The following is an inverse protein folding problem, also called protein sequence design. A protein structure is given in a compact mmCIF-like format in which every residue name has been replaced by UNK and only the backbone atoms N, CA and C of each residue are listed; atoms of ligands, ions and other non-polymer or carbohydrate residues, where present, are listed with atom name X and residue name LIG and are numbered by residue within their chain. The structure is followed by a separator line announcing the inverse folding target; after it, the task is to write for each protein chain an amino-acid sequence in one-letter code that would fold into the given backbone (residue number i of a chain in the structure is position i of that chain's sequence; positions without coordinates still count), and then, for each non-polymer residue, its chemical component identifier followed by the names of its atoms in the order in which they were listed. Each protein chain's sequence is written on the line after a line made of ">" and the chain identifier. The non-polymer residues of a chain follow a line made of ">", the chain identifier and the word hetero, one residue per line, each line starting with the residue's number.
data_IF_671470238155
#
_entry.id   IF_671470238155
#
_cell.length_a   1.000
_cell.length_b   1.000
_cell.length_c   1.000
_cell.angle_alpha   90.00
_cell.angle_beta   90.00
_cell.angle_gamma   90.00
#
_symmetry.space_group_name_H-M   'P 1'
#
loop_
_entity.id
_entity.type
_entity.pdbx_description
1 polymer ?
#
# COMPACT_ATOMS: atom_id res chain seq x y z
N UNK A 1 71.65 2.28 35.97
CA UNK A 1 69.91 2.97 35.74
C UNK A 1 69.17 1.98 34.69
N UNK A 2 68.44 1.43 35.00
CA UNK A 2 67.40 0.95 33.90
C UNK A 2 66.02 0.91 33.44
N UNK A 3 66.05 1.58 33.01
CA UNK A 3 64.86 2.05 32.35
C UNK A 3 63.59 0.86 31.81
N UNK A 4 62.89 0.10 32.99
CA UNK A 4 62.47 -1.14 32.01
C UNK A 4 60.23 -0.37 31.62
N UNK A 5 60.41 0.39 30.75
CA UNK A 5 59.04 0.67 30.49
C UNK A 5 58.64 0.39 29.45
N UNK A 6 58.19 -0.88 28.73
CA UNK A 6 57.52 -1.72 27.76
C UNK A 6 56.88 -2.65 27.96
N UNK A 7 56.29 -3.12 28.90
CA UNK A 7 55.41 -3.89 29.61
C UNK A 7 53.81 -3.24 29.64
N UNK A 8 53.77 -2.13 29.82
CA UNK A 8 52.25 -1.20 30.33
C UNK A 8 51.49 -1.14 28.86
N UNK A 9 52.30 -1.40 27.36
CA UNK A 9 51.15 -1.26 26.29
C UNK A 9 50.79 -2.14 25.61
N UNK A 10 50.90 -3.37 25.98
CA UNK A 10 49.84 -4.52 25.66
C UNK A 10 48.45 -4.71 25.72
N UNK A 11 47.68 -3.79 26.81
CA UNK A 11 46.10 -3.59 27.36
C UNK A 11 45.99 -3.28 26.81
N UNK A 12 46.52 -2.03 25.98
CA UNK A 12 45.70 -0.92 25.53
C UNK A 12 44.94 -1.66 23.95
N UNK A 13 46.00 -2.65 23.20
CA UNK A 13 45.87 -2.97 21.87
C UNK A 13 44.67 -4.01 22.31
N UNK A 14 43.81 -4.79 23.36
CA UNK A 14 43.53 -5.09 23.49
C UNK A 14 41.59 -4.57 23.65
N UNK A 15 41.84 -3.75 24.57
CA UNK A 15 40.53 -3.03 25.02
C UNK A 15 40.04 -2.10 23.46
N UNK A 16 40.85 -1.68 22.42
CA UNK A 16 40.93 -1.15 21.14
C UNK A 16 40.11 -2.31 20.43
N UNK A 17 40.43 -3.76 20.46
CA UNK A 17 39.65 -4.69 19.83
C UNK A 17 38.29 -4.33 19.97
N UNK A 18 38.13 -5.23 21.19
CA UNK A 18 36.79 -4.45 21.48
C UNK A 18 35.49 -3.80 21.64
N UNK A 19 36.63 -2.58 20.92
CA UNK A 19 35.95 -1.15 21.53
C UNK A 19 35.51 -1.28 19.73
N UNK A 20 36.36 -2.03 18.64
CA UNK A 20 35.99 -2.05 17.61
C UNK A 20 35.14 -3.45 17.10
N UNK A 21 35.24 -4.59 17.63
CA UNK A 21 34.59 -5.31 17.94
C UNK A 21 33.34 -5.23 18.24
N UNK A 22 32.69 -3.77 18.91
CA UNK A 22 31.31 -3.89 19.74
C UNK A 22 31.05 -2.45 18.03
N UNK A 23 31.37 -1.56 17.73
CA UNK A 23 30.92 -0.90 17.22
C UNK A 23 30.43 -2.06 15.78
N UNK A 24 31.42 -2.50 15.16
CA UNK A 24 30.87 -3.46 14.10
C UNK A 24 29.66 -4.43 14.37
N UNK A 25 29.61 -4.80 15.63
CA UNK A 25 28.11 -5.96 16.03
C UNK A 25 27.75 -4.87 15.80
N UNK A 26 27.33 -3.52 16.75
CA UNK A 26 26.23 -2.67 16.35
C UNK A 26 25.37 -2.24 15.78
N UNK A 27 26.56 -1.68 14.09
CA UNK A 27 26.21 -1.35 12.57
C UNK A 27 25.70 -2.75 11.90
N UNK A 28 26.23 -4.31 12.52
CA UNK A 28 25.55 -5.19 11.65
C UNK A 28 24.12 -5.38 12.55
N UNK A 29 24.26 -5.17 13.41
CA UNK A 29 22.41 -5.59 14.46
C UNK A 29 21.62 -4.39 13.91
N UNK A 30 22.16 -3.16 13.51
CA UNK A 30 21.13 -2.04 12.82
C UNK A 30 20.98 -2.48 11.36
N UNK A 31 21.69 -3.08 10.70
CA UNK A 31 21.59 -3.60 9.11
C UNK A 31 20.15 -4.87 8.90
N UNK A 32 20.50 -5.60 10.12
CA UNK A 32 19.47 -6.77 10.39
C UNK A 32 18.11 -6.02 10.63
N UNK A 33 17.68 -5.42 11.49
CA UNK A 33 16.60 -4.73 11.82
C UNK A 33 16.39 -3.78 10.20
N UNK A 34 17.07 -3.32 9.68
CA UNK A 34 16.22 -2.35 8.33
C UNK A 34 15.96 -3.33 7.48
N UNK A 35 16.57 -4.61 7.25
CA UNK A 35 16.16 -5.83 5.98
C UNK A 35 14.96 -6.65 6.51
N UNK A 36 14.92 -6.73 8.21
CA UNK A 36 13.54 -7.90 7.99
C UNK A 36 12.54 -6.40 8.29
N UNK A 37 12.63 -5.43 8.64
CA UNK A 37 11.44 -4.65 8.12
C UNK A 37 10.87 -4.40 6.67
N UNK A 38 12.19 -3.67 5.86
CA UNK A 38 11.87 -3.86 4.13
C UNK A 38 10.89 -5.56 3.89
N UNK A 39 11.62 -6.73 4.54
CA UNK A 39 10.42 -8.27 4.10
C UNK A 39 9.19 -7.73 4.10
N UNK A 40 9.06 -7.14 5.30
CA UNK A 40 7.35 -7.25 5.43
C UNK A 40 6.90 -6.45 4.28
N UNK A 41 7.34 -5.33 4.26
CA UNK A 41 6.87 -4.19 3.49
C UNK A 41 6.85 -4.88 1.49
N UNK A 42 7.93 -5.73 1.58
CA UNK A 42 7.85 -6.61 0.21
C UNK A 42 6.43 -7.57 0.00
N UNK A 43 6.29 -7.99 0.84
CA UNK A 43 5.01 -8.78 1.10
C UNK A 43 3.73 -7.98 1.21
N UNK A 44 3.53 -7.02 1.75
CA UNK A 44 2.56 -6.64 1.58
C UNK A 44 1.97 -5.87 -0.02
N UNK A 45 3.14 -5.47 -0.41
CA UNK A 45 3.54 -5.32 -1.28
C UNK A 45 2.64 -6.19 -2.87
N UNK A 46 2.93 -7.21 -2.60
CA UNK A 46 1.96 -8.61 -2.96
C UNK A 46 0.36 -8.18 -2.69
N UNK A 47 0.11 -8.18 -1.64
CA UNK A 47 -1.17 -7.79 -1.07
C UNK A 47 -1.64 -6.77 -1.89
N UNK A 48 -1.05 -5.82 -2.64
CA UNK A 48 -1.60 -4.61 -3.11
C UNK A 48 -1.91 -4.57 -4.65
N UNK A 49 -1.30 -5.54 -4.81
CA UNK A 49 -1.29 -5.84 -6.40
C UNK A 49 -2.73 -6.61 -6.78
N UNK A 50 -2.63 -7.15 -5.79
CA UNK A 50 -4.15 -8.02 -5.73
C UNK A 50 -5.27 -7.01 -5.45
N UNK A 51 -5.23 -6.61 -4.46
CA UNK A 51 -5.97 -5.09 -4.80
C UNK A 51 -6.50 -4.17 -5.55
N UNK A 52 -5.03 -3.87 -5.84
CA UNK A 52 -5.39 -3.14 -7.35
C UNK A 52 -6.06 -3.87 -8.37
N UNK A 53 -6.55 -4.96 -8.63
CA UNK A 53 -6.59 -6.14 -9.52
C UNK A 53 -8.27 -5.96 -9.29
N UNK A 54 -8.50 -5.98 -7.86
CA UNK A 54 -9.74 -5.93 -7.58
C UNK A 54 -10.64 -4.85 -7.79
N UNK A 55 -9.75 -3.63 -7.60
CA UNK A 55 -10.24 -2.64 -7.80
C UNK A 55 -10.76 -2.15 -9.19
N UNK A 56 -9.79 -2.44 -10.15
CA UNK A 56 -9.73 -2.10 -11.70
C UNK A 56 -11.02 -3.31 -11.95
N UNK A 57 -11.04 -4.55 -11.71
CA UNK A 57 -11.92 -5.52 -12.20
C UNK A 57 -13.53 -4.62 -11.88
N UNK A 58 -13.24 -3.98 -10.62
CA UNK A 58 -14.80 -3.23 -10.68
C UNK A 58 -14.72 -2.12 -11.33
N UNK A 59 -14.10 -1.16 -11.44
CA UNK A 59 -14.14 0.06 -12.62
C UNK A 59 -14.77 -0.84 -13.71
N UNK A 60 -14.51 -1.32 -14.67
CA UNK A 60 -14.71 -2.28 -15.94
C UNK A 60 -15.92 -2.70 -15.79
N UNK A 61 -16.44 -3.87 -14.45
CA UNK A 61 -17.73 -4.41 -14.59
C UNK A 61 -18.75 -3.36 -14.20
N UNK A 62 -18.50 -2.15 -13.42
CA UNK A 62 -19.37 -0.92 -13.53
C UNK A 62 -19.45 -0.40 -14.89
N UNK A 63 -18.27 0.31 -15.48
CA UNK A 63 -18.34 0.77 -16.84
C UNK A 63 -19.52 0.09 -17.68
N UNK A 64 -19.18 -1.49 -17.64
CA UNK A 64 -19.66 -2.37 -18.69
C UNK A 64 -21.20 -2.34 -18.45
N UNK A 65 -21.81 -2.41 -16.82
CA UNK A 65 -23.17 -2.07 -16.23
C UNK A 65 -23.90 -0.60 -16.66
N UNK A 66 -22.62 0.38 -16.91
CA UNK A 66 -23.41 1.24 -17.05
C UNK A 66 -23.79 1.46 -18.76
N UNK A 67 -22.58 1.34 -19.80
CA UNK A 67 -22.92 0.93 -20.99
C UNK A 67 -24.13 -0.09 -21.34
N UNK A 68 -24.27 -1.21 -20.82
CA UNK A 68 -25.28 -2.36 -21.46
C UNK A 68 -26.60 -1.89 -20.90
N UNK A 69 -26.20 -1.31 -20.11
CA UNK A 69 -28.29 -1.71 -18.72
C UNK A 69 -28.35 -0.04 -18.53
N UNK A 70 -27.27 0.79 -18.55
CA UNK A 70 -27.28 2.50 -18.01
C UNK A 70 -27.77 1.80 -16.45
N UNK A 71 -26.86 0.94 -15.82
CA UNK A 71 -27.31 0.61 -14.45
C UNK A 71 -25.95 1.74 -13.86
N UNK A 72 -26.29 2.77 -13.00
CA UNK A 72 -25.65 3.25 -12.04
C UNK A 72 -25.56 3.52 -10.55
N UNK A 73 -26.13 1.86 -10.02
CA UNK A 73 -25.93 1.59 -8.86
C UNK A 73 -24.58 1.04 -8.31
N UNK A 74 -24.87 1.81 -7.13
CA UNK A 74 -23.11 1.70 -6.47
C UNK A 74 -22.96 -0.03 -5.69
N UNK A 75 -22.25 -0.26 -6.01
CA UNK A 75 -21.54 -1.86 -6.04
C UNK A 75 -20.97 -1.79 -4.11
N UNK A 76 -21.19 -2.76 -3.26
CA UNK A 76 -20.69 -2.72 -1.95
C UNK A 76 -19.94 -4.06 -1.87
N UNK A 77 -18.76 -4.66 -1.43
CA UNK A 77 -18.24 -5.58 -0.88
C UNK A 77 -18.44 -7.03 -1.85
N UNK A 78 -18.35 -6.42 -3.73
CA UNK A 78 -18.32 -7.94 -4.09
C UNK A 78 -17.23 -8.24 -3.98
N UNK A 79 -17.33 -9.84 -3.33
CA UNK A 79 -16.32 -11.05 -3.13
C UNK A 79 -15.74 -11.44 -4.64
N UNK A 80 -14.36 -11.32 -4.83
CA UNK A 80 -13.91 -12.38 -6.03
C UNK A 80 -13.74 -13.93 -5.27
N UNK A 81 -13.23 -14.24 -6.32
CA UNK A 81 -13.13 -16.07 -5.96
C UNK A 81 -11.71 -15.92 -4.95
N UNK A 82 -10.44 -15.11 -5.22
CA UNK A 82 -9.30 -15.62 -4.70
C UNK A 82 -9.60 -14.50 -2.99
N UNK A 83 -10.73 -14.54 -2.71
CA UNK A 83 -10.96 -13.28 -1.56
C UNK A 83 -10.70 -12.15 -1.28
N UNK A 84 -10.15 -11.48 -2.49
CA UNK A 84 -10.74 -10.19 -2.87
C UNK A 84 -11.56 -9.35 -2.74
N UNK A 85 -12.17 -8.53 -2.59
CA UNK A 85 -13.15 -7.18 -2.64
C UNK A 85 -13.47 -6.28 -3.20
N UNK A 86 -13.94 -6.00 -4.01
CA UNK A 86 -14.22 -4.53 -4.79
C UNK A 86 -15.45 -4.26 -4.22
N UNK A 87 -15.43 -2.50 -3.75
CA UNK A 87 -16.58 -1.59 -3.94
C UNK A 87 -16.80 -0.60 -4.92
N UNK A 88 -17.60 0.04 -5.76
CA UNK A 88 -17.57 1.14 -6.59
C UNK A 88 -18.90 1.47 -6.36
N UNK A 89 -18.55 2.67 -5.93
CA UNK A 89 -19.13 4.03 -5.91
C UNK A 89 -19.68 5.19 -6.97
N UNK A 90 -20.79 5.32 -8.00
CA UNK A 90 -20.97 5.93 -8.50
C UNK A 90 -21.64 7.58 -8.17
N UNK A 91 -20.93 8.47 -8.79
CA UNK A 91 -21.27 9.59 -8.54
C UNK A 91 -21.56 10.41 -9.90
N UNK A 92 -22.78 12.05 -9.75
CA UNK A 92 -22.55 12.56 -10.41
C UNK A 92 -22.95 14.17 -10.35
N UNK A 93 -22.60 15.08 -11.22
CA UNK A 93 -22.73 16.34 -10.66
C UNK A 93 -23.95 17.15 -11.26
N UNK A 94 -25.27 16.37 -11.77
CA UNK A 94 -26.23 17.01 -12.53
C UNK A 94 -27.21 16.40 -11.49
N UNK A 95 -28.47 17.18 -11.04
CA UNK A 95 -29.34 16.84 -10.07
C UNK A 95 -30.80 17.12 -11.03
N UNK A 96 -31.78 15.57 -11.28
CA UNK A 96 -31.41 14.58 -11.01
C UNK A 96 -30.05 13.89 -11.52
N UNK A 97 -29.51 13.26 -11.28
CA UNK A 97 -28.11 12.29 -11.99
C UNK A 97 -28.97 11.86 -13.17
N UNK A 98 -28.59 11.64 -14.37
CA UNK A 98 -28.97 10.97 -15.72
C UNK A 98 -29.34 9.60 -15.62
N UNK A 99 -29.26 8.50 -14.17
CA UNK A 99 -29.80 7.45 -14.10
C UNK A 99 -29.88 7.77 -12.39
N UNK A 100 -31.46 7.45 -12.25
CA UNK A 100 -31.44 7.52 -10.77
C UNK A 100 -30.99 7.22 -9.77
N UNK A 101 -30.35 5.70 -9.64
CA UNK A 101 -29.44 5.14 -9.15
C UNK A 101 -27.90 5.59 -8.79
N UNK A 102 -27.25 6.80 -9.50
CA UNK A 102 -26.19 7.18 -9.15
C UNK A 102 -26.63 8.51 -8.23
N UNK A 103 -25.86 8.62 -7.13
CA UNK A 103 -25.24 9.86 -6.01
C UNK A 103 -25.12 11.24 -6.23
N UNK A 104 -25.82 12.11 -6.68
CA UNK A 104 -25.87 13.46 -6.68
C UNK A 104 -24.56 14.13 -5.62
N UNK A 105 -23.12 14.22 -6.45
CA UNK A 105 -22.45 15.13 -5.50
C UNK A 105 -21.65 16.93 -6.13
N UNK A 106 -21.88 17.24 -5.84
CA UNK A 106 -21.96 18.67 -5.85
C UNK A 106 -19.96 18.80 -6.18
N UNK A 107 -19.26 17.83 -5.65
CA UNK A 107 -17.54 17.92 -5.91
C UNK A 107 -17.78 17.14 -6.49
N UNK A 108 -18.09 16.51 -7.69
CA UNK A 108 -18.01 15.54 -8.76
C UNK A 108 -17.40 16.91 -9.78
N UNK A 109 -16.08 16.65 -10.07
CA UNK A 109 -15.59 17.70 -11.61
C UNK A 109 -16.01 16.89 -12.75
N UNK A 110 -16.65 15.63 -12.95
CA UNK A 110 -16.74 14.95 -14.55
C UNK A 110 -18.34 15.19 -14.56
N UNK A 111 -18.60 15.13 -16.17
CA UNK A 111 -19.10 15.85 -17.03
C UNK A 111 -20.53 14.74 -17.01
N UNK A 112 -20.02 13.78 -16.78
CA UNK A 112 -20.97 12.33 -16.83
C UNK A 112 -21.51 11.77 -15.65
N UNK A 113 -20.33 11.35 -15.13
CA UNK A 113 -20.05 10.04 -14.17
C UNK A 113 -18.80 9.93 -13.72
N UNK A 114 -18.73 9.69 -12.26
CA UNK A 114 -17.27 9.51 -11.16
C UNK A 114 -17.69 8.87 -10.94
N UNK A 115 -16.84 7.42 -10.77
CA UNK A 115 -16.52 5.99 -10.87
C UNK A 115 -15.32 6.32 -9.89
N UNK A 116 -15.80 5.67 -8.74
CA UNK A 116 -14.86 5.29 -7.28
C UNK A 116 -14.49 3.76 -7.23
N UNK A 117 -13.96 3.21 -7.27
CA UNK A 117 -13.64 2.15 -7.20
C UNK A 117 -12.54 1.45 -6.47
N UNK A 118 -12.77 0.90 -5.11
CA UNK A 118 -11.70 0.66 -4.06
C UNK A 118 -12.13 -1.22 -3.66
N UNK A 119 -10.73 -1.59 -4.47
CA UNK A 119 -10.16 -3.01 -3.81
C UNK A 119 -9.78 -3.21 -2.83
N UNK A 120 -10.06 -4.31 -2.12
CA UNK A 120 -9.52 -4.95 -0.42
C UNK A 120 -8.82 -6.41 -0.66
N UNK A 121 -7.73 -6.76 -0.23
CA UNK A 121 -7.05 -7.74 -0.23
C UNK A 121 -6.46 -7.85 1.52
N UNK A 122 -6.61 -9.07 2.10
CA UNK A 122 -5.93 -9.27 3.17
C UNK A 122 -5.81 -7.41 4.11
N UNK A 123 -6.51 -6.88 4.24
CA UNK A 123 -6.83 -5.65 4.91
C UNK A 123 -6.12 -4.43 4.16
N UNK A 124 -5.13 -4.59 2.61
CA UNK A 124 -4.77 -3.94 2.25
C UNK A 124 -5.60 -3.57 0.81
N UNK A 125 -6.35 -1.61 0.85
CA UNK A 125 -6.91 -1.42 0.06
C UNK A 125 -6.20 -0.64 -0.85
N UNK A 126 -6.47 -0.32 -2.04
CA UNK A 126 -6.51 0.30 -3.65
C UNK A 126 -7.68 1.20 -4.33
N UNK A 127 -7.60 2.14 -4.40
CA UNK A 127 -8.76 2.66 -4.97
C UNK A 127 -8.01 3.25 -6.16
N UNK A 128 -9.02 3.69 -7.43
CA UNK A 128 -9.08 4.15 -8.55
C UNK A 128 -10.20 5.10 -8.63
N UNK A 129 -10.14 5.91 -9.18
CA UNK A 129 -11.40 7.33 -9.67
C UNK A 129 -10.73 7.11 -11.21
N UNK A 130 -12.29 6.75 -11.67
CA UNK A 130 -12.53 7.41 -13.07
C UNK A 130 -13.34 8.28 -13.40
N UNK A 131 -13.02 9.12 -14.32
CA UNK A 131 -14.03 10.50 -14.38
C UNK A 131 -14.40 10.76 -16.44
N UNK A 132 -15.64 10.40 -16.33
CA UNK A 132 -16.56 10.61 -17.62
C UNK A 132 -17.46 11.20 -17.50
#
# INVERSE_FOLDING_TARGET
>A
MKTDNFKKRKGVSIVLIFIIASIVLTIALGINGISTQQMKTMSEMGFSIVSFYAADSGAERKIYDLYKSDDAKSLTGVALPNSASFSVKVTCNTSPCPNLYAIYDSSCSSTNYFIESVGTYKGINRALELKY
#
